data_IF_766540754568
#
_entry.id   IF_766540754568
#
_cell.length_a   1.000
_cell.length_b   1.000
_cell.length_c   1.000
_cell.angle_alpha   90.00
_cell.angle_beta   90.00
_cell.angle_gamma   90.00
#
_symmetry.space_group_name_H-M   'P 1'
#
loop_
_entity.id
_entity.type
_entity.pdbx_description
1 polymer ?
#
# COMPACT_ATOMS: atom_id res chain seq x y z
N UNK A 1 47.97 7.98 -44.70
CA UNK A 1 48.99 7.11 -43.70
C UNK A 1 48.35 6.11 -43.04
N UNK A 2 49.26 5.00 -42.57
CA UNK A 2 49.17 3.93 -41.85
C UNK A 2 49.47 4.48 -40.20
N UNK A 3 48.30 4.25 -39.31
CA UNK A 3 48.85 4.25 -38.15
C UNK A 3 48.75 3.32 -37.07
N UNK A 4 49.07 1.93 -37.16
CA UNK A 4 48.78 0.90 -36.17
C UNK A 4 49.21 1.23 -35.00
N UNK A 5 48.33 0.36 -34.01
CA UNK A 5 48.73 0.64 -32.37
C UNK A 5 48.22 -0.35 -31.86
N UNK A 6 49.46 -1.21 -31.09
CA UNK A 6 49.37 -2.26 -30.76
C UNK A 6 48.35 -2.94 -29.05
N UNK A 7 48.12 -4.13 -29.28
CA UNK A 7 47.09 -4.54 -27.94
C UNK A 7 48.27 -4.53 -27.42
N UNK A 8 47.93 -4.35 -25.67
CA UNK A 8 48.89 -5.11 -24.27
C UNK A 8 47.77 -5.94 -23.82
N UNK A 9 48.74 -7.10 -23.13
CA UNK A 9 47.57 -8.17 -22.35
C UNK A 9 48.47 -8.68 -20.89
N UNK A 10 48.02 -8.19 -19.53
CA UNK A 10 48.41 -7.76 -18.16
C UNK A 10 47.71 -9.16 -17.52
N UNK A 11 48.94 -9.71 -16.66
CA UNK A 11 48.41 -11.19 -16.13
C UNK A 11 47.70 -11.41 -14.79
N UNK A 12 46.92 -12.35 -14.70
CA UNK A 12 46.28 -12.00 -13.28
C UNK A 12 47.51 -12.08 -12.34
N UNK A 13 47.40 -12.36 -11.40
CA UNK A 13 48.45 -13.14 -9.76
C UNK A 13 46.73 -13.25 -8.98
N UNK A 14 46.92 -14.65 -8.72
CA UNK A 14 46.20 -14.71 -7.66
C UNK A 14 47.10 -15.27 -6.14
N UNK A 15 46.48 -14.67 -4.95
CA UNK A 15 47.19 -15.13 -3.57
C UNK A 15 46.44 -16.05 -3.01
N UNK A 16 46.54 -17.20 -2.50
CA UNK A 16 45.81 -18.34 -1.52
C UNK A 16 46.70 -18.32 -0.44
N UNK A 17 46.30 -17.94 0.77
CA UNK A 17 46.90 -18.03 1.93
C UNK A 17 46.35 -18.96 2.71
N UNK A 18 46.57 -20.01 3.12
CA UNK A 18 46.32 -20.92 3.95
C UNK A 18 47.50 -20.74 5.44
N UNK A 19 46.64 -20.96 6.34
CA UNK A 19 48.28 -21.65 7.40
C UNK A 19 47.26 -21.74 8.83
N UNK A 20 47.09 -22.52 9.24
CA UNK A 20 47.59 -22.95 11.24
C UNK A 20 46.42 -22.91 11.76
N UNK A 21 46.19 -23.64 12.97
CA UNK A 21 45.22 -23.34 13.97
C UNK A 21 46.57 -23.94 15.32
N UNK A 22 45.61 -23.41 16.53
CA UNK A 22 45.87 -24.30 17.84
C UNK A 22 45.69 -22.91 18.74
N UNK A 23 44.79 -23.16 19.65
CA UNK A 23 44.50 -23.95 21.22
C UNK A 23 43.15 -23.93 21.63
N UNK A 24 42.84 -24.49 22.42
CA UNK A 24 43.23 -25.50 23.72
C UNK A 24 42.21 -26.27 24.30
N UNK A 25 42.38 -27.05 25.36
CA UNK A 25 41.85 -27.37 26.39
C UNK A 25 40.32 -28.35 26.87
N UNK A 26 40.82 -29.60 27.65
CA UNK A 26 39.17 -30.24 27.69
C UNK A 26 38.95 -30.10 29.13
N UNK A 27 37.61 -30.18 29.27
CA UNK A 27 36.49 -30.89 29.94
C UNK A 27 35.45 -31.44 30.33
N UNK A 28 35.44 -32.78 30.84
CA UNK A 28 34.48 -33.33 30.59
C UNK A 28 33.64 -33.83 31.98
N UNK A 29 32.49 -34.17 32.12
CA UNK A 29 31.39 -34.53 33.03
C UNK A 29 30.82 -33.62 34.11
N UNK A 30 29.75 -34.02 34.10
CA UNK A 30 28.74 -34.29 35.31
C UNK A 30 27.32 -34.55 34.68
N UNK A 31 26.55 -35.69 35.31
CA UNK A 31 25.41 -36.07 34.63
C UNK A 31 23.93 -36.57 35.79
N UNK A 32 23.32 -35.90 35.82
CA UNK A 32 22.08 -36.48 36.62
C UNK A 32 20.71 -35.47 36.69
N UNK A 33 19.29 -36.27 35.84
CA UNK A 33 18.74 -37.13 36.09
C UNK A 33 17.64 -37.00 35.78
N UNK A 34 16.52 -37.82 34.96
CA UNK A 34 15.37 -38.12 34.70
C UNK A 34 14.18 -37.87 35.88
N UNK A 35 13.27 -37.00 34.50
CA UNK A 35 11.82 -37.77 34.75
C UNK A 35 11.40 -37.35 33.19
N UNK A 36 10.66 -38.27 32.55
CA UNK A 36 9.53 -38.00 31.62
C UNK A 36 8.32 -38.78 32.28
N UNK A 37 6.96 -37.85 31.07
CA UNK A 37 6.02 -38.14 31.15
C UNK A 37 5.74 -37.46 29.56
N UNK A 38 5.25 -38.60 28.56
CA UNK A 38 4.63 -39.95 28.38
C UNK A 38 3.02 -39.48 27.80
N UNK A 39 3.38 -38.86 26.20
CA UNK A 39 2.23 -39.64 25.41
C UNK A 39 0.94 -38.89 25.74
N UNK A 40 0.24 -38.26 24.83
CA UNK A 40 -0.75 -39.01 23.80
C UNK A 40 -1.03 -37.75 22.33
N UNK A 41 -0.32 -37.81 21.63
CA UNK A 41 -0.78 -37.14 20.26
C UNK A 41 -1.91 -38.60 19.42
N UNK A 42 -2.97 -38.11 19.33
CA UNK A 42 -3.46 -38.76 18.16
C UNK A 42 -3.84 -37.96 17.01
N UNK A 43 -3.27 -38.96 16.56
CA UNK A 43 -3.06 -38.98 14.86
C UNK A 43 -4.06 -39.79 13.87
N UNK A 44 -5.14 -38.87 13.69
CA UNK A 44 -5.90 -39.43 12.44
C UNK A 44 -5.46 -38.66 10.95
N UNK A 45 -5.29 -40.36 10.58
CA UNK A 45 -4.81 -40.34 9.30
C UNK A 45 -6.00 -40.92 8.57
N UNK A 46 -7.06 -41.73 7.23
CA UNK A 46 -6.16 -40.86 5.69
C UNK A 46 -7.45 -40.77 4.81
N UNK A 47 -7.66 -40.85 3.87
CA UNK A 47 -6.17 -40.90 2.41
C UNK A 47 -6.91 -39.61 1.75
N UNK A 48 -6.11 -39.02 0.77
CA UNK A 48 -6.30 -38.56 -0.12
C UNK A 48 -6.52 -39.30 -1.61
N UNK A 49 -7.91 -39.19 -2.34
CA UNK A 49 -7.83 -39.65 -3.78
C UNK A 49 -8.10 -38.72 -4.39
N UNK A 50 -7.42 -38.71 -5.98
CA UNK A 50 -7.50 -37.89 -6.75
C UNK A 50 -8.35 -38.51 -7.95
N UNK A 51 -9.27 -37.91 -8.36
CA UNK A 51 -10.11 -38.38 -9.85
C UNK A 51 -10.95 -37.20 -9.99
N UNK A 52 -10.71 -36.15 -11.07
CA UNK A 52 -11.50 -35.39 -11.85
C UNK A 52 -12.31 -36.62 -13.45
N UNK A 53 -13.61 -37.01 -13.37
CA UNK A 53 -14.18 -35.62 -14.12
C UNK A 53 -15.27 -34.67 -14.63
N UNK A 54 -14.89 -33.25 -14.94
CA UNK A 54 -15.92 -32.89 -16.19
C UNK A 54 -17.53 -33.12 -16.29
N UNK A 55 -18.31 -31.95 -16.31
CA UNK A 55 -19.35 -31.47 -16.92
C UNK A 55 -21.08 -31.53 -16.44
N UNK A 56 -21.87 -30.75 -16.86
CA UNK A 56 -22.79 -30.48 -16.69
C UNK A 56 -24.02 -30.45 -15.55
N UNK A 57 -23.71 -28.59 -15.46
CA UNK A 57 -25.15 -28.38 -15.31
C UNK A 57 -26.42 -28.23 -14.37
N UNK A 58 -26.17 -28.00 -13.29
CA UNK A 58 -27.22 -28.27 -12.29
C UNK A 58 -28.00 -26.98 -11.98
N UNK A 59 -29.29 -27.32 -13.00
CA UNK A 59 -30.49 -26.79 -12.34
C UNK A 59 -31.01 -27.91 -11.13
N UNK A 60 -31.74 -27.89 -10.45
CA UNK A 60 -32.87 -28.24 -9.87
C UNK A 60 -33.40 -27.72 -8.36
N UNK A 61 -34.75 -27.61 -8.26
CA UNK A 61 -35.25 -27.13 -7.36
C UNK A 61 -35.26 -28.12 -5.73
N UNK A 62 -35.01 -27.34 -4.78
CA UNK A 62 -35.83 -28.16 -3.62
C UNK A 62 -36.41 -26.46 -3.11
N UNK A 63 -38.00 -26.04 -2.89
CA UNK A 63 -38.82 -26.41 -1.82
C UNK A 63 -38.49 -25.84 -0.74
N UNK A 64 -38.75 -24.84 -0.42
CA UNK A 64 -39.13 -23.91 0.38
C UNK A 64 -40.73 -24.05 0.38
N UNK A 65 -41.49 -24.22 1.66
CA UNK A 65 -43.01 -23.86 2.36
C UNK A 65 -43.48 -22.58 2.36
N UNK A 66 -44.54 -22.16 2.06
CA UNK A 66 -45.49 -21.12 2.34
C UNK A 66 -46.21 -20.96 3.62
N UNK A 67 -45.77 -19.77 4.13
CA UNK A 67 -47.27 -19.82 5.15
C UNK A 67 -47.94 -18.63 4.51
N UNK A 68 -49.09 -18.76 3.81
CA UNK A 68 -49.73 -17.47 3.40
C UNK A 68 -50.19 -16.80 4.40
N UNK A 69 -50.09 -15.84 4.91
CA UNK A 69 -51.08 -14.34 5.32
C UNK A 69 -50.88 -13.13 4.55
N UNK A 70 -51.85 -13.42 3.89
CA UNK A 70 -52.02 -11.91 2.79
C UNK A 70 -51.79 -10.54 3.48
N UNK A 71 -50.78 -9.57 2.96
CA UNK A 71 -51.86 -7.86 3.35
C UNK A 71 -50.85 -7.41 1.25
N UNK A 72 -52.27 -6.32 0.88
CA UNK A 72 -51.98 -6.14 0.06
C UNK A 72 -51.44 -5.14 0.00
N UNK A 73 -49.82 -5.02 -0.44
CA UNK A 73 -49.62 -3.62 0.23
C UNK A 73 -49.43 -2.79 -1.39
N UNK A 74 -50.03 -1.56 -1.72
CA UNK A 74 -50.28 -0.87 -2.93
C UNK A 74 -49.11 -0.35 -3.16
N UNK A 75 -48.27 -0.81 -4.29
CA UNK A 75 -47.23 -0.53 -5.13
C UNK A 75 -47.77 1.07 -5.67
N UNK A 76 -47.54 2.10 -5.56
CA UNK A 76 -47.46 3.32 -6.06
C UNK A 76 -46.17 3.45 -7.09
N UNK A 77 -46.26 2.88 -8.36
CA UNK A 77 -45.67 3.58 -8.92
C UNK A 77 -45.89 4.99 -9.25
N UNK A 78 -44.83 5.83 -8.87
CA UNK A 78 -44.95 7.30 -9.16
C UNK A 78 -43.86 7.48 -10.26
N UNK A 79 -44.05 7.73 -11.63
CA UNK A 79 -43.68 8.01 -12.83
C UNK A 79 -43.21 9.44 -12.87
N UNK A 80 -41.60 9.22 -12.42
CA UNK A 80 -41.37 10.71 -12.30
C UNK A 80 -40.71 11.02 -14.17
N UNK A 81 -41.30 12.12 -13.96
CA UNK A 81 -41.46 12.60 -15.71
C UNK A 81 -39.92 13.30 -16.02
N UNK A 82 -38.56 12.33 -16.35
CA UNK A 82 -37.24 13.09 -16.85
C UNK A 82 -37.24 13.95 -17.49
N UNK A 83 -37.67 15.49 -17.77
CA UNK A 83 -38.07 16.39 -18.84
C UNK A 83 -37.84 17.80 -18.15
N UNK A 84 -36.65 17.73 -17.45
CA UNK A 84 -36.09 19.38 -17.40
C UNK A 84 -34.90 19.51 -16.26
N UNK A 85 -33.82 20.20 -17.32
CA UNK A 85 -32.45 20.61 -16.70
C UNK A 85 -31.43 19.77 -16.56
N UNK A 86 -30.24 19.73 -17.94
CA UNK A 86 -29.72 20.14 -17.52
C UNK A 86 -29.10 21.66 -17.66
N UNK A 87 -29.44 21.73 -16.62
CA UNK A 87 -28.20 23.40 -16.36
C UNK A 87 -26.94 23.38 -16.74
N UNK A 88 -26.91 24.01 -17.73
CA UNK A 88 -25.45 23.93 -18.44
C UNK A 88 -25.12 25.70 -17.85
N UNK A 89 -24.77 25.02 -16.70
CA UNK A 89 -23.55 26.48 -15.82
C UNK A 89 -22.27 26.17 -15.85
N UNK A 90 -21.68 27.36 -16.85
CA UNK A 90 -20.40 27.29 -16.40
C UNK A 90 -19.46 27.00 -15.35
N UNK A 91 -18.53 26.64 -14.97
CA UNK A 91 -17.68 26.28 -13.50
C UNK A 91 -17.78 27.33 -12.83
N UNK A 92 -18.36 27.62 -11.91
CA UNK A 92 -17.92 29.00 -11.24
C UNK A 92 -16.93 28.97 -10.45
N UNK A 93 -15.78 29.77 -11.18
CA UNK A 93 -14.90 29.84 -10.01
C UNK A 93 -15.40 29.92 -8.27
N UNK A 94 -13.99 29.50 -7.55
CA UNK A 94 -14.03 29.73 -6.07
C UNK A 94 -14.91 29.14 -5.42
N UNK A 95 -15.79 27.89 -5.76
CA UNK A 95 -16.24 26.94 -4.35
C UNK A 95 -15.00 26.12 -4.24
N UNK A 96 -15.02 26.33 -2.53
CA UNK A 96 -13.99 26.09 -1.70
C UNK A 96 -14.34 24.16 -1.77
N UNK A 97 -13.09 23.61 -2.39
CA UNK A 97 -12.94 21.60 -2.21
C UNK A 97 -13.22 21.28 -0.89
N UNK A 98 -13.66 20.02 -0.58
CA UNK A 98 -13.01 19.22 0.44
C UNK A 98 -12.23 18.28 0.26
N UNK A 99 -11.10 18.69 0.74
CA UNK A 99 -10.19 17.32 0.67
C UNK A 99 -10.18 16.89 1.95
N UNK A 100 -10.48 15.41 1.63
CA UNK A 100 -9.72 14.21 2.87
C UNK A 100 -8.61 13.90 2.93
N UNK A 101 -7.57 13.95 3.78
CA UNK A 101 -6.15 13.37 4.11
C UNK A 101 -5.98 12.16 5.15
N UNK A 102 -5.19 11.26 5.01
CA UNK A 102 -4.48 10.55 5.92
C UNK A 102 -3.14 10.70 6.02
N UNK A 103 -2.32 10.80 7.32
CA UNK A 103 -1.50 11.44 7.85
C UNK A 103 -0.20 10.39 8.32
N UNK A 104 0.73 9.98 8.84
CA UNK A 104 1.84 9.32 9.70
C UNK A 104 3.16 9.71 9.27
N UNK A 105 4.22 9.18 9.55
CA UNK A 105 5.08 9.24 9.27
C UNK A 105 5.77 8.84 8.05
N UNK A 106 6.33 9.26 7.48
CA UNK A 106 7.22 8.68 6.49
C UNK A 106 7.72 7.18 6.38
N UNK A 107 8.61 7.08 7.50
CA UNK A 107 9.22 6.19 7.71
C UNK A 107 8.23 4.52 7.66
N UNK A 108 7.02 4.96 8.42
CA UNK A 108 5.88 3.81 8.36
C UNK A 108 4.85 4.05 6.96
N UNK A 109 4.98 4.93 5.98
CA UNK A 109 3.83 5.23 4.68
C UNK A 109 4.77 4.46 3.83
N UNK A 110 5.71 4.76 3.69
CA UNK A 110 6.81 4.79 2.64
C UNK A 110 8.11 3.00 2.65
N UNK A 111 8.31 2.95 3.87
CA UNK A 111 9.10 1.82 4.29
C UNK A 111 8.48 0.51 4.96
N UNK A 112 7.80 0.99 5.74
CA UNK A 112 7.60 -0.30 6.57
C UNK A 112 6.02 -0.94 6.27
N UNK A 113 5.49 -0.20 5.83
CA UNK A 113 3.79 -0.54 5.20
C UNK A 113 3.72 -1.24 3.38
N UNK A 114 4.23 -2.72 3.24
CA UNK A 114 4.04 -2.87 1.86
C UNK A 114 3.11 -3.13 1.47
N UNK A 115 1.71 -3.77 2.45
CA UNK A 115 0.32 -3.04 1.41
C UNK A 115 -0.08 -1.83 1.13
N UNK A 116 0.41 -0.66 1.43
CA UNK A 116 -0.12 0.92 1.01
C UNK A 116 0.76 0.66 -0.16
N UNK A 117 1.63 0.55 -0.77
CA UNK A 117 2.04 0.52 -1.95
C UNK A 117 1.38 -0.12 -3.13
N UNK A 118 1.00 -1.47 -2.68
CA UNK A 118 0.28 -2.04 -3.33
C UNK A 118 -1.50 -1.73 -4.53
N UNK A 119 -2.10 -1.18 -2.94
CA UNK A 119 -3.22 -1.01 -2.76
C UNK A 119 -3.04 0.68 -3.64
N UNK A 120 -2.11 1.88 -3.37
CA UNK A 120 -1.94 2.54 -4.76
C UNK A 120 -1.95 2.36 -6.05
N UNK A 121 -0.93 1.45 -6.26
CA UNK A 121 -0.41 0.74 -7.67
C UNK A 121 -1.94 0.18 -8.85
N UNK A 122 -1.86 -0.74 -7.72
CA UNK A 122 -3.51 -1.21 -8.29
C UNK A 122 -5.11 -0.18 -8.28
N UNK A 123 -4.81 0.60 -7.26
CA UNK A 123 -5.57 1.67 -7.66
C UNK A 123 -5.61 2.81 -8.85
N UNK A 124 -4.11 3.26 -9.18
CA UNK A 124 -3.72 3.99 -10.34
C UNK A 124 -3.70 3.29 -11.14
N UNK A 125 -3.72 2.18 -11.69
CA UNK A 125 -4.05 1.34 -12.41
C UNK A 125 -5.83 1.00 -12.94
N UNK A 126 -6.18 0.92 -12.07
CA UNK A 126 -7.29 0.56 -11.91
C UNK A 126 -8.24 2.27 -12.56
N UNK A 127 -7.49 3.07 -12.05
CA UNK A 127 -8.21 4.80 -13.18
C UNK A 127 -7.83 4.61 -14.39
N UNK A 128 -6.46 4.07 -14.80
CA UNK A 128 -5.87 3.82 -16.22
C UNK A 128 -6.84 3.62 -16.86
N UNK A 129 -7.31 1.79 -16.49
CA UNK A 129 -7.93 1.06 -17.09
C UNK A 129 -9.50 1.43 -17.34
N UNK A 130 -9.88 2.24 -16.71
CA UNK A 130 -11.29 2.74 -16.65
C UNK A 130 -11.69 4.42 -17.36
N UNK A 131 -10.14 4.78 -17.73
CA UNK A 131 -10.07 6.19 -18.08
C UNK A 131 -10.85 7.10 -17.08
N UNK A 132 -10.42 7.27 -15.92
CA UNK A 132 -10.78 8.12 -14.86
C UNK A 132 -9.73 8.94 -14.02
N UNK A 133 -10.14 10.29 -13.94
CA UNK A 133 -8.92 10.83 -13.59
C UNK A 133 -8.67 10.56 -12.01
N UNK A 134 -7.02 10.85 -12.09
CA UNK A 134 -6.53 10.66 -10.64
C UNK A 134 -7.49 11.56 -9.77
N UNK A 135 -7.67 10.86 -8.66
CA UNK A 135 -8.33 11.77 -7.41
C UNK A 135 -7.52 11.21 -6.06
N UNK A 136 -6.18 11.18 -6.35
CA UNK A 136 -5.29 11.19 -4.62
C UNK A 136 -4.08 11.23 -5.21
N UNK A 137 -3.30 11.84 -4.24
CA UNK A 137 -2.08 12.22 -4.39
C UNK A 137 -1.23 11.76 -3.03
N UNK A 138 0.08 11.67 -2.85
CA UNK A 138 1.21 11.34 -1.80
C UNK A 138 1.87 13.03 -1.71
N UNK A 139 1.93 13.24 -0.55
CA UNK A 139 2.58 15.07 -0.48
C UNK A 139 3.34 14.72 0.73
N UNK A 140 4.93 14.51 1.05
CA UNK A 140 5.57 14.61 1.93
C UNK A 140 5.62 15.78 2.28
N UNK A 141 5.78 16.02 3.76
CA UNK A 141 5.69 17.13 4.49
C UNK A 141 4.87 18.30 4.18
N UNK A 142 3.40 17.58 4.45
CA UNK A 142 2.24 18.52 3.45
C UNK A 142 2.47 19.72 4.78
N UNK A 143 2.18 21.09 4.03
CA UNK A 143 2.19 22.51 4.60
C UNK A 143 1.02 22.81 5.17
N UNK A 144 -0.23 22.02 5.10
CA UNK A 144 -1.24 22.29 5.56
C UNK A 144 -1.51 21.75 6.95
N UNK A 145 -0.52 20.45 7.33
CA UNK A 145 -0.84 20.24 8.54
C UNK A 145 -0.31 20.98 9.61
N UNK A 146 0.12 22.82 9.18
CA UNK A 146 -0.01 23.74 10.09
C UNK A 146 -1.24 24.16 10.37
N UNK A 147 -1.85 23.68 9.59
CA UNK A 147 -3.61 24.59 10.29
C UNK A 147 -3.89 23.24 11.42
N UNK A 148 -3.22 21.91 12.11
CA UNK A 148 -4.03 21.11 12.18
C UNK A 148 -2.45 20.30 13.84
N UNK A 149 -2.41 21.60 14.89
CA UNK A 149 -1.48 21.47 15.70
C UNK A 149 -1.57 20.02 16.80
N UNK A 150 -2.45 19.66 16.82
CA UNK A 150 -3.05 18.31 16.94
C UNK A 150 -2.52 17.19 16.48
N UNK A 151 -2.78 17.65 15.53
CA UNK A 151 -2.27 16.24 14.68
C UNK A 151 -0.77 16.13 15.04
N UNK A 152 -0.36 17.39 14.64
CA UNK A 152 1.39 17.58 14.31
C UNK A 152 2.34 17.48 15.83
N UNK A 153 1.35 17.67 17.02
CA UNK A 153 1.88 17.04 18.40
C UNK A 153 2.48 15.55 18.52
N UNK A 154 0.95 14.68 17.71
CA UNK A 154 1.39 13.57 17.48
C UNK A 154 2.23 12.63 17.02
N UNK A 155 2.54 13.41 15.57
CA UNK A 155 3.34 12.85 14.40
C UNK A 155 4.61 12.80 15.11
N UNK A 156 5.97 12.10 13.76
CA UNK A 156 7.09 12.34 13.66
C UNK A 156 7.08 12.47 12.46
N UNK A 157 8.23 13.90 12.66
CA UNK A 157 8.58 14.19 11.10
C UNK A 157 9.60 13.18 10.37
N UNK A 158 10.00 12.89 8.99
CA UNK A 158 9.11 13.42 8.45
C UNK A 158 7.55 12.82 7.90
N UNK A 159 6.43 13.90 7.86
CA UNK A 159 5.43 13.39 7.93
C UNK A 159 5.44 12.76 6.26
N UNK A 160 4.25 12.37 5.96
CA UNK A 160 3.75 11.90 4.34
C UNK A 160 2.39 12.18 4.60
N UNK A 161 1.40 12.62 4.00
CA UNK A 161 -0.01 12.29 4.05
C UNK A 161 -0.52 12.17 2.66
N UNK A 162 -1.60 10.99 2.80
CA UNK A 162 -2.14 10.86 1.31
C UNK A 162 -3.63 11.64 1.46
N UNK A 163 -3.79 12.45 0.34
CA UNK A 163 -4.90 13.38 0.24
C UNK A 163 -5.72 12.71 -0.86
N UNK A 164 -7.11 13.03 -1.34
CA UNK A 164 -7.86 12.84 -2.00
C UNK A 164 -9.17 13.79 -1.85
N UNK A 165 -9.61 13.69 -2.62
CA UNK A 165 -11.68 14.34 -2.78
C UNK A 165 -12.44 13.22 -2.57
N UNK A 166 -11.71 11.93 -2.39
CA UNK A 166 -13.04 10.76 -2.11
C UNK A 166 -12.87 10.30 -0.61
N UNK A 167 -13.40 10.89 0.19
CA UNK A 167 -13.44 10.65 1.55
C UNK A 167 -13.93 9.00 1.96
N UNK A 168 -14.82 8.37 1.19
CA UNK A 168 -15.16 6.96 1.31
C UNK A 168 -13.68 6.01 1.71
N UNK A 169 -12.56 6.72 0.25
CA UNK A 169 -11.84 5.60 0.28
C UNK A 169 -10.50 6.16 1.14
N UNK A 170 -10.66 7.45 1.62
CA UNK A 170 -9.48 8.22 2.98
C UNK A 170 -10.10 7.33 4.14
N UNK A 171 -11.44 6.64 4.69
CA UNK A 171 -11.93 6.61 5.56
C UNK A 171 -11.51 4.70 5.07
N UNK A 172 -11.86 3.95 4.32
CA UNK A 172 -11.03 2.75 4.04
C UNK A 172 -9.78 2.37 4.32
N UNK A 173 -8.83 3.35 4.02
CA UNK A 173 -7.55 3.21 4.24
C UNK A 173 -7.28 3.79 5.65
N UNK A 174 -8.08 4.63 6.23
CA UNK A 174 -8.00 5.05 7.82
C UNK A 174 -8.27 3.38 8.09
N UNK A 175 -8.98 2.61 8.04
CA UNK A 175 -9.56 1.14 8.49
C UNK A 175 -8.20 0.15 8.87
N UNK A 176 -7.84 0.31 7.29
CA UNK A 176 -6.59 -0.81 6.84
C UNK A 176 -5.51 -0.48 7.28
N UNK A 177 -5.40 0.73 8.07
CA UNK A 177 -3.80 1.50 8.22
C UNK A 177 -4.44 1.77 10.30
N UNK A 178 -3.57 0.76 11.02
CA UNK A 178 -3.90 1.70 12.34
C UNK A 178 -3.14 2.77 12.74
N UNK A 179 -1.60 3.06 12.42
CA UNK A 179 -0.64 3.86 12.78
C UNK A 179 -0.93 5.22 11.90
N UNK A 180 -1.75 5.89 11.88
CA UNK A 180 -2.08 6.76 10.96
C UNK A 180 -3.53 7.73 11.47
N UNK A 181 -3.20 8.95 11.06
CA UNK A 181 -4.06 9.98 11.65
C UNK A 181 -5.03 10.37 10.18
N UNK A 182 -6.35 10.89 10.03
CA UNK A 182 -7.10 10.99 9.07
C UNK A 182 -7.86 12.31 9.76
N UNK A 183 -8.37 13.37 8.84
CA UNK A 183 -8.94 14.52 8.60
C UNK A 183 -9.60 14.91 7.49
N UNK A 184 -10.21 16.36 7.20
CA UNK A 184 -10.85 16.61 6.53
C UNK A 184 -10.48 18.39 6.55
N UNK A 185 -10.25 19.13 5.16
CA UNK A 185 -9.86 20.07 5.12
C UNK A 185 -10.39 20.87 3.79
N UNK A 186 -10.61 22.17 3.67
CA UNK A 186 -11.22 22.95 2.72
C UNK A 186 -9.86 24.08 2.44
N UNK A 187 -9.92 23.90 0.82
CA UNK A 187 -8.85 24.69 0.14
C UNK A 187 -9.28 25.08 -1.47
N UNK A 188 -8.79 26.07 -1.24
CA UNK A 188 -9.23 27.01 -2.42
C UNK A 188 -9.13 26.71 -4.02
N UNK A 189 -7.98 25.67 -3.80
CA UNK A 189 -7.18 25.29 -4.67
C UNK A 189 -6.06 23.81 -4.32
N UNK A 190 -6.45 23.02 -6.17
CA UNK A 190 -5.84 21.86 -5.75
C UNK A 190 -4.07 21.99 -5.18
N UNK A 191 -3.39 22.87 -5.37
CA UNK A 191 -2.49 23.45 -5.26
C UNK A 191 -1.75 23.90 -4.06
N UNK A 192 -2.54 24.57 -3.37
CA UNK A 192 -2.63 24.48 -1.75
C UNK A 192 -3.05 23.37 -1.05
N UNK A 193 -3.61 22.80 -1.32
CA UNK A 193 -3.96 21.37 -0.81
C UNK A 193 -3.12 20.32 -1.12
N UNK A 194 -2.12 20.40 -2.18
CA UNK A 194 -0.81 19.63 -2.60
C UNK A 194 0.50 20.55 -1.94
N UNK A 195 0.50 21.32 -1.81
CA UNK A 195 1.73 21.99 -0.84
C UNK A 195 2.36 21.82 -0.25
N UNK A 196 3.60 21.09 -0.33
CA UNK A 196 4.83 20.81 0.13
C UNK A 196 6.00 21.05 0.46
N UNK A 197 6.62 20.90 1.76
CA UNK A 197 7.94 21.56 2.06
C UNK A 197 8.98 20.62 1.30
N UNK A 198 10.24 20.97 0.55
CA UNK A 198 10.92 20.29 0.27
C UNK A 198 11.99 19.72 1.29
N UNK A 199 11.77 18.13 1.82
CA UNK A 199 12.51 17.38 2.50
C UNK A 199 13.49 16.37 2.32
N UNK A 200 14.30 16.06 2.64
CA UNK A 200 15.20 14.87 1.95
C UNK A 200 14.42 14.16 2.82
N UNK A 201 14.61 12.33 2.35
CA UNK A 201 13.80 11.41 3.09
C UNK A 201 15.24 10.19 2.26
N UNK A 202 15.73 10.04 4.22
CA UNK A 202 16.56 9.46 3.87
C UNK A 202 15.72 7.79 4.63
N UNK A 203 15.94 6.91 4.20
CA UNK A 203 15.24 5.04 4.70
C UNK A 203 16.86 4.19 4.93
N UNK A 204 17.38 3.83 6.16
CA UNK A 204 17.99 2.88 6.28
C UNK A 204 17.41 1.81 6.23
N UNK A 205 18.22 0.71 4.88
CA UNK A 205 18.28 -0.38 4.07
C UNK A 205 18.69 -1.55 5.40
N UNK A 206 17.53 -2.72 5.63
CA UNK A 206 18.46 -3.32 7.02
C UNK A 206 19.35 -4.32 6.07
N UNK A 207 20.26 -4.83 7.04
CA UNK A 207 21.54 -5.60 6.47
C UNK A 207 20.96 -7.53 5.97
N UNK A 208 20.20 -7.49 6.70
CA UNK A 208 19.36 -9.01 6.75
C UNK A 208 17.49 -8.77 6.51
N UNK A 209 17.56 -8.72 5.49
CA UNK A 209 16.20 -9.34 4.44
C UNK A 209 15.78 -10.32 4.59
N UNK A 210 14.23 -10.44 5.40
CA UNK A 210 13.47 -11.84 5.93
C UNK A 210 12.25 -11.61 5.22
N UNK A 211 12.10 -11.27 4.29
CA UNK A 211 11.00 -11.97 3.40
C UNK A 211 11.29 -12.13 2.09
N UNK A 212 10.79 -13.23 1.50
CA UNK A 212 10.97 -13.75 0.46
C UNK A 212 11.08 -13.79 -1.02
N UNK A 213 10.39 -12.32 -0.82
CA UNK A 213 10.63 -11.27 -1.86
C UNK A 213 11.30 -9.88 -1.88
N UNK A 214 11.63 -9.41 -2.73
CA UNK A 214 12.33 -8.23 -2.62
C UNK A 214 11.72 -7.16 -1.87
N UNK A 215 12.75 -6.07 -0.79
CA UNK A 215 12.73 -4.95 -0.41
C UNK A 215 12.23 -4.09 -1.25
N UNK A 216 11.14 -3.18 -1.34
CA UNK A 216 10.70 -2.15 -2.48
C UNK A 216 12.36 -1.19 -2.26
N UNK A 217 12.07 -0.96 -4.22
CA UNK A 217 13.46 0.92 -4.14
C UNK A 217 12.90 1.86 -3.64
N UNK A 218 13.72 2.21 -3.31
CA UNK A 218 13.45 3.77 -2.47
C UNK A 218 13.20 4.76 -4.33
N UNK A 219 12.15 5.79 -3.33
CA UNK A 219 11.48 6.41 -4.70
C UNK A 219 9.86 6.08 -4.90
N UNK A 220 9.93 4.36 -5.08
CA UNK A 220 8.43 3.65 -5.51
C UNK A 220 7.35 4.62 -5.20
N UNK A 221 7.04 5.73 -4.48
CA UNK A 221 5.87 6.97 -4.42
C UNK A 221 6.19 7.68 -5.46
N UNK A 222 7.25 7.88 -6.35
CA UNK A 222 7.24 9.38 -7.12
C UNK A 222 6.28 9.34 -8.09
N UNK A 223 5.32 8.49 -8.70
CA UNK A 223 4.48 8.59 -9.53
C UNK A 223 3.21 9.80 -8.52
N UNK A 224 3.21 8.97 -7.44
CA UNK A 224 1.53 9.50 -6.83
C UNK A 224 2.26 11.00 -6.64
N UNK A 225 3.39 11.43 -6.10
CA UNK A 225 3.60 13.20 -6.03
C UNK A 225 2.98 13.73 -6.82
N UNK A 226 2.45 15.09 -6.19
CA UNK A 226 1.57 16.29 -7.47
C UNK A 226 2.56 16.95 -8.27
N UNK A 227 2.05 16.96 -9.61
CA UNK A 227 3.09 17.50 -11.04
C UNK A 227 3.59 18.67 -10.47
N UNK A 228 5.07 18.72 -10.03
CA UNK A 228 5.80 19.70 -9.53
C UNK A 228 5.65 20.37 -10.80
N UNK A 229 5.23 21.66 -10.69
CA UNK A 229 5.00 22.67 -12.24
C UNK A 229 6.63 23.03 -12.23
N UNK A 230 6.76 22.89 -12.99
CA UNK A 230 8.02 23.33 -13.97
C UNK A 230 8.11 24.84 -13.64
N UNK A 231 8.41 25.14 -13.06
CA UNK A 231 8.73 27.07 -13.08
C UNK A 231 8.75 27.41 -14.54
N UNK A 232 7.93 28.20 -15.21
CA UNK A 232 8.32 28.58 -16.59
C UNK A 232 8.93 29.70 -16.58
N UNK A 233 10.60 29.54 -16.31
CA UNK A 233 11.25 30.62 -16.21
C UNK A 233 11.16 31.52 -17.76
N UNK A 234 10.70 32.56 -17.80
CA UNK A 234 10.79 33.33 -19.06
C UNK A 234 12.01 34.28 -19.27
#
# INVERSE_FOLDING_TARGET
MLGMATLTLGSSTTVVAQSHAQQHATTLVSASGSRRHSVSNRNCSLPVNLVLPTNQNCNFFSSFKEPTHARPFSTAVASVDSDQLNSSDPPTKDEANKYYFLVANAKFMLDEEEHFKELLFERLRLYGERNKEQDFWLVIEPKFLDKFPDITKRLKRPAVALVSTNGPWITFMKLRLDRVLAESFEAESLEEALAFNPTDLEFEKPEIWVAPYPKYEFGWWEPFLPPVQKEVKS
#
